data_IF_123265251401
#
_entry.id   IF_123265251401
#
_cell.length_a   1.000
_cell.length_b   1.000
_cell.length_c   1.000
_cell.angle_alpha   90.00
_cell.angle_beta   90.00
_cell.angle_gamma   90.00
#
_symmetry.space_group_name_H-M   'P 1'
#
loop_
_entity.id
_entity.type
_entity.pdbx_description
1 polymer ?
#
# COMPACT_ATOMS: atom_id res chain seq x y z
N UNK A 1 10.78 -32.11 3.22
CA UNK A 1 9.89 -31.19 3.71
C UNK A 1 8.46 -31.88 3.74
N UNK A 2 7.91 -32.01 2.72
CA UNK A 2 6.94 -31.90 2.54
C UNK A 2 5.89 -33.35 3.03
N UNK A 3 6.78 -34.37 3.22
CA UNK A 3 6.09 -35.67 4.23
C UNK A 3 5.53 -35.04 5.75
N UNK A 4 6.59 -34.47 6.50
CA UNK A 4 6.56 -33.85 7.82
C UNK A 4 5.57 -32.99 8.35
N UNK A 5 4.75 -32.13 7.05
CA UNK A 5 4.00 -30.96 7.05
C UNK A 5 2.74 -31.70 6.55
N UNK A 6 2.86 -32.35 5.96
CA UNK A 6 1.22 -33.52 5.54
C UNK A 6 0.72 -34.38 6.63
N UNK A 7 2.07 -34.75 7.57
CA UNK A 7 1.04 -35.41 8.59
C UNK A 7 0.90 -34.27 9.81
N UNK A 8 0.74 -32.77 9.56
CA UNK A 8 0.65 -31.41 10.80
C UNK A 8 1.82 -31.15 11.50
N UNK A 9 2.90 -32.21 11.39
CA UNK A 9 4.29 -32.08 12.19
C UNK A 9 4.54 -30.65 12.07
N UNK A 10 4.79 -29.71 12.71
CA UNK A 10 5.90 -28.19 12.49
C UNK A 10 4.96 -27.53 12.02
N UNK A 11 3.76 -27.85 11.92
CA UNK A 11 2.77 -26.33 11.36
C UNK A 11 2.22 -25.45 12.52
N UNK A 12 3.28 -24.90 13.52
CA UNK A 12 2.85 -24.38 14.68
C UNK A 12 3.08 -22.34 13.84
N UNK A 13 1.49 -22.02 13.81
CA UNK A 13 1.14 -20.90 13.46
C UNK A 13 1.86 -19.85 13.46
N UNK A 14 2.97 -19.47 13.85
CA UNK A 14 3.86 -18.07 14.30
C UNK A 14 2.98 -17.02 13.33
N UNK A 15 1.85 -16.84 13.65
CA UNK A 15 1.08 -15.02 13.52
C UNK A 15 1.63 -14.22 14.33
N UNK A 16 1.50 -12.94 14.15
CA UNK A 16 2.18 -12.10 14.80
C UNK A 16 0.46 -11.08 15.28
N UNK A 17 0.45 -10.93 16.52
CA UNK A 17 -1.01 -10.43 16.70
C UNK A 17 -1.05 -9.01 15.59
N UNK A 18 -2.15 -8.72 15.55
CA UNK A 18 -2.53 -6.92 14.96
C UNK A 18 -2.33 -6.50 15.67
N UNK A 19 -1.92 -4.77 14.86
CA UNK A 19 -1.70 -3.46 15.60
C UNK A 19 -3.00 -3.11 16.23
N UNK A 20 -3.54 -2.61 17.17
CA UNK A 20 -4.78 -2.42 17.54
C UNK A 20 -4.73 -0.68 17.27
N UNK A 21 -5.89 -0.11 16.80
CA UNK A 21 -5.90 1.43 17.25
C UNK A 21 -5.09 1.93 18.37
N UNK A 22 -5.25 1.41 19.17
CA UNK A 22 -4.77 2.18 20.35
C UNK A 22 -3.14 2.15 20.23
N UNK A 23 -2.79 1.19 19.88
CA UNK A 23 -1.02 1.16 19.81
C UNK A 23 -0.47 1.63 18.37
N UNK A 24 -1.01 1.58 17.62
CA UNK A 24 -1.15 2.44 16.12
C UNK A 24 -1.26 4.25 16.81
N UNK A 25 -1.88 4.61 17.54
CA UNK A 25 -2.30 5.97 17.73
C UNK A 25 -1.29 6.25 18.89
N UNK A 26 -0.68 5.11 19.83
CA UNK A 26 0.42 5.30 20.83
C UNK A 26 1.78 5.48 19.54
N UNK A 27 2.22 4.85 18.18
CA UNK A 27 2.90 5.31 17.79
C UNK A 27 3.01 6.65 16.81
N UNK A 28 2.09 7.31 16.64
CA UNK A 28 1.94 8.78 16.43
C UNK A 28 2.65 9.80 17.22
N UNK A 29 1.62 9.45 18.39
CA UNK A 29 1.78 10.51 19.69
C UNK A 29 3.60 10.07 20.05
N UNK A 30 4.15 9.02 19.74
CA UNK A 30 5.50 8.79 20.03
C UNK A 30 6.50 9.29 19.19
N UNK A 31 5.96 9.99 17.78
CA UNK A 31 6.40 10.05 16.79
C UNK A 31 7.24 9.24 16.15
N UNK A 32 7.06 7.52 16.19
CA UNK A 32 7.49 6.41 15.70
C UNK A 32 7.28 6.63 14.22
N UNK A 33 6.03 7.36 13.86
CA UNK A 33 5.18 7.68 12.80
C UNK A 33 4.93 9.15 12.76
N UNK A 34 5.28 9.53 11.38
CA UNK A 34 5.29 11.14 11.23
C UNK A 34 5.53 11.68 9.88
N UNK A 35 5.75 12.71 9.63
CA UNK A 35 6.08 13.47 8.65
C UNK A 35 7.44 14.71 9.17
N UNK A 36 7.75 14.74 9.66
CA UNK A 36 8.67 15.84 10.31
C UNK A 36 10.29 15.90 9.69
N UNK A 37 10.70 14.27 9.27
CA UNK A 37 12.08 14.47 8.78
C UNK A 37 12.12 12.78 7.69
N UNK A 38 12.73 13.16 6.40
CA UNK A 38 12.78 12.31 4.99
C UNK A 38 12.47 10.61 5.25
N UNK A 39 13.34 10.51 6.61
CA UNK A 39 13.25 9.00 6.92
C UNK A 39 11.88 8.30 7.68
N UNK A 40 11.52 9.34 8.59
CA UNK A 40 10.40 9.01 9.10
C UNK A 40 9.12 9.19 7.85
N UNK A 41 9.55 9.96 7.32
CA UNK A 41 7.96 10.46 6.36
C UNK A 41 8.22 8.97 5.22
N UNK A 42 8.96 8.87 4.96
CA UNK A 42 9.19 6.92 4.04
C UNK A 42 8.53 5.98 4.94
N UNK A 43 9.00 5.61 6.55
CA UNK A 43 8.51 4.33 7.32
C UNK A 43 6.86 4.52 7.58
N UNK A 44 6.99 5.97 7.66
CA UNK A 44 5.47 5.89 7.68
C UNK A 44 4.80 5.51 6.22
N UNK A 45 5.40 5.97 5.11
CA UNK A 45 4.60 5.76 4.12
C UNK A 45 4.65 4.26 3.96
N UNK A 46 5.77 3.21 4.53
CA UNK A 46 5.82 2.34 4.32
C UNK A 46 4.71 1.08 5.16
N UNK A 47 4.17 2.02 6.25
CA UNK A 47 3.70 1.54 7.41
C UNK A 47 1.96 1.64 6.83
N UNK A 48 1.43 2.93 6.22
CA UNK A 48 0.65 3.24 5.58
C UNK A 48 -0.29 2.26 4.46
N UNK A 49 1.03 2.64 3.54
CA UNK A 49 0.80 1.44 2.49
C UNK A 49 0.51 0.05 2.75
N UNK A 50 1.06 -0.60 3.81
CA UNK A 50 0.92 -2.43 4.57
C UNK A 50 -0.42 -2.58 4.81
N UNK A 51 -0.75 -1.12 5.81
CA UNK A 51 -2.28 -0.98 6.74
C UNK A 51 -3.56 -1.14 5.48
N UNK A 52 -2.99 -0.05 4.44
CA UNK A 52 -4.40 0.26 3.67
C UNK A 52 -4.57 -0.24 2.41
N UNK A 53 -3.69 -0.67 2.04
CA UNK A 53 -3.18 -1.61 0.74
C UNK A 53 -2.86 -3.25 0.32
N UNK A 54 -3.29 -3.39 2.09
CA UNK A 54 -2.68 -4.88 2.63
C UNK A 54 -2.18 -5.81 2.11
N UNK A 55 -0.86 -4.87 1.85
CA UNK A 55 0.12 -5.13 1.56
C UNK A 55 1.03 -6.20 3.01
N UNK A 56 1.63 -7.93 2.94
CA UNK A 56 1.80 -7.92 3.63
C UNK A 56 3.14 -8.82 3.93
N UNK A 57 4.22 -8.71 2.90
CA UNK A 57 5.34 -8.99 2.79
C UNK A 57 6.42 -8.46 2.33
N UNK A 58 7.54 -7.93 3.33
CA UNK A 58 8.76 -6.94 2.47
C UNK A 58 8.91 -7.20 1.14
N UNK A 59 8.15 -8.67 0.71
CA UNK A 59 8.73 -8.42 -0.72
C UNK A 59 7.57 -7.81 -1.87
N UNK A 60 6.37 -7.61 -1.30
CA UNK A 60 5.27 -6.61 -1.83
C UNK A 60 6.13 -5.12 -1.96
N UNK A 61 6.14 -4.99 -0.48
CA UNK A 61 6.74 -3.16 0.01
C UNK A 61 7.85 -2.69 -1.16
N UNK A 62 9.19 -4.08 -1.63
CA UNK A 62 10.27 -3.51 -2.34
C UNK A 62 9.94 -3.92 -3.71
N UNK A 63 8.51 -4.35 -4.14
CA UNK A 63 8.55 -4.67 -5.65
C UNK A 63 7.82 -3.40 -6.16
N UNK A 64 7.36 -2.51 -5.27
CA UNK A 64 6.36 -0.95 -5.35
C UNK A 64 7.32 -0.37 -6.26
N UNK A 65 6.95 0.08 -7.78
CA UNK A 65 7.75 0.94 -8.69
C UNK A 65 7.33 2.18 -8.57
N UNK A 66 8.56 3.36 -9.09
CA UNK A 66 7.83 4.16 -9.00
C UNK A 66 7.15 4.55 -10.76
N UNK A 67 8.17 4.23 -11.76
CA UNK A 67 7.58 4.19 -13.20
C UNK A 67 6.73 3.00 -13.13
N UNK A 68 5.44 3.16 -14.27
CA UNK A 68 5.13 2.13 -14.02
C UNK A 68 4.04 1.72 -12.71
N UNK A 69 3.88 2.77 -12.01
CA UNK A 69 3.43 2.50 -10.09
C UNK A 69 2.27 2.16 -9.98
N UNK A 70 2.36 0.93 -9.21
CA UNK A 70 0.98 0.26 -8.66
C UNK A 70 0.38 0.87 -7.99
N UNK A 71 0.47 2.20 -7.03
CA UNK A 71 -0.38 3.59 -6.57
C UNK A 71 -0.28 4.65 -7.65
N UNK A 72 -1.48 5.07 -7.36
CA UNK A 72 -2.09 5.95 -8.47
C UNK A 72 -2.38 7.54 -7.33
N UNK A 73 -1.90 8.30 -7.50
CA UNK A 73 -2.96 9.49 -6.80
C UNK A 73 -3.68 10.04 -8.17
N UNK A 74 -4.92 10.01 -7.65
CA UNK A 74 -6.18 10.36 -8.71
C UNK A 74 -7.36 11.14 -7.70
N UNK A 75 -7.82 11.76 -8.88
CA UNK A 75 -9.12 12.96 -8.60
C UNK A 75 -10.11 12.22 -8.73
N UNK A 76 -11.28 12.37 -8.14
CA UNK A 76 -12.74 12.41 -8.11
C UNK A 76 -13.54 13.53 -9.18
N UNK A 77 -14.58 13.39 -9.92
CA UNK A 77 -15.21 14.44 -10.34
C UNK A 77 -15.48 15.46 -9.31
N UNK A 78 -15.45 15.19 -7.82
CA UNK A 78 -16.05 16.31 -6.86
C UNK A 78 -15.41 16.64 -6.42
N UNK A 79 -14.09 17.02 -7.10
CA UNK A 79 -12.57 17.32 -6.40
C UNK A 79 -11.59 16.66 -5.17
N UNK A 80 -12.14 15.49 -5.05
CA UNK A 80 -11.92 14.83 -3.50
C UNK A 80 -10.33 13.80 -4.10
N UNK A 81 -8.95 14.14 -3.89
CA UNK A 81 -7.94 13.17 -4.19
C UNK A 81 -8.15 11.79 -3.09
N UNK A 82 -7.69 10.65 -4.20
CA UNK A 82 -7.91 9.41 -3.43
C UNK A 82 -6.43 8.69 -4.00
N UNK A 83 -6.17 7.72 -3.30
CA UNK A 83 -4.93 6.67 -3.69
C UNK A 83 -5.54 5.42 -4.16
N UNK A 84 -5.61 4.71 -5.11
CA UNK A 84 -5.41 3.96 -5.53
C UNK A 84 -4.09 2.80 -6.30
N UNK A 85 -4.67 1.79 -5.34
CA UNK A 85 -3.44 0.65 -5.72
C UNK A 85 -4.05 -0.22 -6.22
N UNK A 86 -3.13 -0.77 -7.78
CA UNK A 86 -3.25 -1.95 -8.43
C UNK A 86 -2.55 -2.73 -8.47
N UNK A 87 -2.89 -3.99 -8.18
CA UNK A 87 -2.27 -5.14 -8.02
C UNK A 87 -1.14 -5.43 -9.34
N UNK A 88 -0.22 -6.05 -9.47
CA UNK A 88 0.16 -6.78 -11.14
C UNK A 88 -0.36 -7.89 -11.32
N UNK A 89 -0.33 -9.00 -10.04
CA UNK A 89 -0.30 -10.42 -10.27
C UNK A 89 -1.04 -10.62 -8.80
N UNK A 90 -1.55 -11.73 -7.99
CA UNK A 90 -2.30 -12.00 -7.08
C UNK A 90 -1.96 -13.44 -6.85
N UNK A 91 -0.94 -13.33 -5.17
CA UNK A 91 0.17 -14.65 -4.64
C UNK A 91 -0.52 -15.75 -4.94
N UNK A 92 -2.20 -15.67 -5.08
CA UNK A 92 -2.85 -17.27 -5.00
C UNK A 92 -3.15 -16.96 -6.28
N UNK A 93 -2.77 -16.54 -7.61
CA UNK A 93 -2.49 -17.12 -8.72
C UNK A 93 -1.43 -17.88 -9.43
N UNK A 94 -2.26 -19.43 -9.52
CA UNK A 94 -1.36 -20.26 -9.78
C UNK A 94 -1.12 -20.59 -10.83
N UNK A 95 -1.63 -19.70 -11.56
CA UNK A 95 -1.08 -19.49 -13.04
C UNK A 95 -2.51 -20.36 -14.17
N UNK A 96 -1.84 -20.15 -15.31
CA UNK A 96 -2.70 -21.12 -15.93
C UNK A 96 -3.76 -20.69 -16.86
N UNK A 97 -4.40 -21.20 -17.97
CA UNK A 97 -5.82 -20.81 -18.82
C UNK A 97 -6.94 -20.96 -18.34
N UNK A 98 -6.67 -21.23 -16.42
CA UNK A 98 -8.10 -21.24 -15.85
C UNK A 98 -8.51 -19.42 -15.40
N UNK A 99 -6.80 -19.37 -15.06
CA UNK A 99 -6.92 -17.92 -14.58
C UNK A 99 -6.66 -16.68 -14.92
N UNK A 100 -6.80 -16.81 -16.43
CA UNK A 100 -6.55 -15.63 -17.48
C UNK A 100 -7.48 -14.58 -17.56
N UNK A 101 -8.84 -14.52 -16.78
CA UNK A 101 -9.60 -14.04 -16.17
C UNK A 101 -9.54 -12.96 -15.11
N UNK A 102 -8.85 -13.87 -14.45
CA UNK A 102 -8.72 -13.31 -12.83
C UNK A 102 -8.87 -11.54 -12.68
N UNK A 103 -9.30 -10.59 -12.97
CA UNK A 103 -8.68 -9.70 -12.82
C UNK A 103 -7.83 -9.27 -11.63
N UNK A 104 -7.11 -8.62 -11.50
CA UNK A 104 -6.13 -8.05 -10.26
C UNK A 104 -6.83 -6.91 -9.32
N UNK A 105 -6.41 -6.92 -7.80
CA UNK A 105 -6.83 -6.33 -7.00
C UNK A 105 -6.81 -5.18 -7.12
N UNK A 106 -7.59 -4.11 -7.06
CA UNK A 106 -7.68 -2.83 -6.85
C UNK A 106 -8.28 -2.20 -5.07
N UNK A 107 -7.47 -1.55 -5.19
CA UNK A 107 -8.30 -1.03 -3.63
C UNK A 107 -7.88 0.57 -3.68
N UNK A 108 -9.03 1.31 -2.98
CA UNK A 108 -8.82 2.64 -3.11
C UNK A 108 -8.68 3.22 -1.79
N UNK A 109 -8.07 3.90 -1.80
CA UNK A 109 -7.84 4.65 -0.13
C UNK A 109 -8.11 6.11 -0.18
N UNK A 110 -9.37 6.83 0.76
CA UNK A 110 -9.98 8.25 0.61
C UNK A 110 -9.05 9.33 2.17
N UNK A 111 -9.00 10.01 1.83
CA UNK A 111 -8.28 10.73 2.99
C UNK A 111 -9.06 10.53 4.27
N UNK A 112 -8.50 10.96 5.19
CA UNK A 112 -8.65 10.22 6.65
C UNK A 112 -9.07 12.29 7.18
N UNK A 113 -10.01 12.23 8.03
CA UNK A 113 -10.54 13.54 8.63
C UNK A 113 -9.55 13.96 9.26
N UNK A 114 -7.97 13.76 9.79
CA UNK A 114 -7.02 14.17 10.19
C UNK A 114 -5.98 14.18 9.58
N UNK A 115 -5.59 15.48 8.71
CA UNK A 115 -4.48 15.50 7.70
C UNK A 115 -3.17 15.40 8.16
N UNK A 116 -2.70 15.08 9.63
CA UNK A 116 -1.24 15.17 9.74
C UNK A 116 -1.24 13.01 10.15
N UNK A 117 -2.19 12.37 9.94
CA UNK A 117 -2.06 10.76 9.80
C UNK A 117 -2.63 10.80 8.56
N UNK A 118 -2.75 11.47 7.37
CA UNK A 118 -3.71 11.35 6.67
C UNK A 118 -2.93 10.55 5.60
N UNK A 119 -2.62 9.26 4.72
CA UNK A 119 -2.02 8.40 3.52
C UNK A 119 -1.53 9.38 2.69
N UNK A 120 -2.93 10.30 2.40
CA UNK A 120 -3.02 11.04 0.77
C UNK A 120 -1.90 12.04 0.97
N UNK A 121 -2.43 12.82 2.08
CA UNK A 121 -1.07 14.25 2.37
C UNK A 121 0.19 13.04 3.22
N UNK A 122 0.57 12.30 3.56
CA UNK A 122 1.83 11.84 3.54
C UNK A 122 2.44 11.29 2.19
N UNK A 123 1.84 10.97 1.29
CA UNK A 123 1.91 10.41 -0.14
C UNK A 123 2.34 11.56 -0.78
N UNK A 124 1.48 12.42 -0.57
CA UNK A 124 1.73 13.74 -1.37
C UNK A 124 2.75 14.55 -1.22
N UNK A 125 3.55 14.96 0.49
CA UNK A 125 4.91 15.31 1.22
C UNK A 125 6.13 14.41 -0.11
N UNK A 126 5.64 13.20 0.23
CA UNK A 126 6.88 12.95 -0.61
C UNK A 126 7.12 12.59 -2.21
N UNK A 127 5.95 12.66 -2.64
CA UNK A 127 5.94 12.51 -4.02
C UNK A 127 5.63 14.29 -4.66
N UNK A 128 5.36 15.21 -3.91
CA UNK A 128 5.59 16.91 -4.57
C UNK A 128 6.53 17.66 -4.18
N UNK A 129 7.10 16.95 -3.53
CA UNK A 129 8.75 17.38 -3.40
C UNK A 129 9.58 16.84 -4.54
N UNK A 130 9.21 15.96 -5.65
CA UNK A 130 9.63 15.42 -6.54
C UNK A 130 9.27 16.40 -7.89
N UNK A 131 10.08 17.15 -8.47
CA UNK A 131 9.86 17.68 -9.56
C UNK A 131 9.86 16.45 -11.06
N UNK A 132 8.77 15.98 -11.40
CA UNK A 132 8.45 15.38 -13.03
C UNK A 132 9.21 15.67 -13.79
N UNK A 133 10.41 15.58 -14.45
CA UNK A 133 10.74 16.17 -15.83
C UNK A 133 10.54 14.79 -16.34
N UNK A 134 9.42 14.13 -16.90
CA UNK A 134 9.08 13.70 -18.18
C UNK A 134 8.34 12.76 -17.90
N UNK A 135 7.19 12.83 -18.83
CA UNK A 135 5.89 11.85 -19.37
C UNK A 135 6.52 10.27 -18.30
N UNK A 136 5.41 10.06 -17.66
CA UNK A 136 4.84 9.29 -16.49
C UNK A 136 3.71 9.47 -15.81
N UNK A 137 3.08 9.85 -15.65
CA UNK A 137 1.94 10.64 -14.91
C UNK A 137 0.87 9.25 -15.23
N UNK A 138 0.17 8.66 -14.33
CA UNK A 138 -0.70 7.93 -13.68
C UNK A 138 -2.07 9.26 -13.75
N UNK A 139 -2.10 9.79 -14.63
CA UNK A 139 -3.63 10.89 -14.34
C UNK A 139 -4.26 9.86 -15.49
N UNK A 140 -5.43 9.02 -14.66
CA UNK A 140 -6.13 8.59 -15.15
C UNK A 140 -7.34 10.01 -14.82
N UNK A 141 -7.23 10.69 -15.89
CA UNK A 141 -8.90 11.53 -16.54
C UNK A 141 -9.50 10.38 -17.06
N UNK A 142 -10.11 9.92 -16.03
CA UNK A 142 -11.34 9.17 -16.60
C UNK A 142 -12.55 10.25 -17.33
N UNK A 143 -12.52 10.43 -18.42
CA UNK A 143 -13.68 11.62 -19.60
C UNK A 143 -14.38 10.33 -20.00
N UNK A 144 -15.72 10.87 -19.88
CA UNK A 144 -16.81 9.66 -20.32
C UNK A 144 -16.82 9.34 -21.82
#
# INVERSE_FOLDING_TARGET
MKKISNMGLGNLRKQAEPITDNEEEQMWKCGVLGSHNPRLLVNTLIYLNGLHFSLRSGQEHRKLRFKNSQICLLTRIDGTSFLRYKEDVSKTYQGGLKHRKVAPKTVDHYPNSDKNKCHIEIYKKIYGSVSFSGKGRCILSDAP
#
